data_IF_714131631393
#
_entry.id   IF_714131631393
#
_cell.length_a   1.000
_cell.length_b   1.000
_cell.length_c   1.000
_cell.angle_alpha   90.00
_cell.angle_beta   90.00
_cell.angle_gamma   90.00
#
_symmetry.space_group_name_H-M   'P 1'
#
loop_
_entity.id
_entity.type
_entity.pdbx_description
1 polymer ?
#
# COMPACT_ATOMS: atom_id res chain seq x y z
N UNK A 1 -32.13 -63.17 -34.74
CA UNK A 1 -32.06 -64.67 -35.06
C UNK A 1 -31.78 -64.82 -37.02
N UNK A 2 -30.91 -65.55 -37.91
CA UNK A 2 -29.97 -65.97 -36.77
C UNK A 2 -28.37 -65.14 -36.86
N UNK A 3 -27.56 -65.52 -37.22
CA UNK A 3 -26.24 -65.86 -37.03
C UNK A 3 -25.06 -64.40 -38.15
N UNK A 4 -23.73 -64.66 -37.41
CA UNK A 4 -22.52 -65.48 -36.90
C UNK A 4 -21.73 -65.84 -37.63
N UNK A 5 -20.42 -66.24 -37.69
CA UNK A 5 -19.24 -66.96 -38.53
C UNK A 5 -19.00 -67.23 -39.65
N UNK A 6 -17.95 -66.88 -39.72
CA UNK A 6 -17.12 -68.21 -39.45
C UNK A 6 -15.17 -67.52 -39.16
N UNK A 7 -14.36 -68.42 -38.68
CA UNK A 7 -13.05 -67.82 -37.94
C UNK A 7 -12.15 -68.48 -39.22
N UNK A 8 -10.73 -67.80 -39.16
CA UNK A 8 -10.10 -68.76 -39.32
C UNK A 8 -8.85 -68.56 -40.72
N UNK A 9 -7.86 -68.65 -40.79
CA UNK A 9 -6.70 -69.66 -39.75
C UNK A 9 -5.07 -69.49 -40.39
N UNK A 10 -4.12 -68.25 -39.89
CA UNK A 10 -2.77 -68.81 -39.51
C UNK A 10 -1.41 -68.66 -40.46
N UNK A 11 -1.21 -68.64 -40.08
CA UNK A 11 1.20 -69.35 -40.74
C UNK A 11 1.48 -68.35 -41.53
N UNK A 12 2.69 -67.65 -41.19
CA UNK A 12 4.01 -67.80 -41.41
C UNK A 12 4.54 -67.19 -42.88
N UNK A 13 5.46 -66.64 -42.78
CA UNK A 13 6.92 -66.20 -42.18
C UNK A 13 8.29 -65.10 -42.82
N UNK A 14 8.86 -64.27 -42.32
CA UNK A 14 10.04 -63.50 -42.36
C UNK A 14 10.08 -62.83 -43.88
N UNK A 15 10.78 -62.13 -43.68
CA UNK A 15 12.05 -61.53 -44.36
C UNK A 15 12.92 -60.19 -43.86
N UNK A 16 14.11 -60.14 -43.41
CA UNK A 16 14.92 -59.06 -43.42
C UNK A 16 14.65 -57.63 -43.10
N UNK A 17 14.63 -56.07 -42.72
CA UNK A 17 16.74 -56.37 -42.25
C UNK A 17 16.93 -55.63 -41.24
N UNK A 18 18.42 -55.73 -40.42
CA UNK A 18 19.05 -55.32 -39.23
C UNK A 18 20.03 -53.85 -39.44
N UNK A 19 19.92 -53.43 -38.45
CA UNK A 19 20.82 -51.80 -38.09
C UNK A 19 20.62 -50.89 -38.88
N UNK A 20 20.89 -49.55 -38.44
CA UNK A 20 22.16 -48.48 -37.57
C UNK A 20 21.76 -47.85 -36.72
N UNK A 21 22.61 -47.85 -35.87
CA UNK A 21 22.06 -46.40 -34.79
C UNK A 21 22.94 -44.70 -35.11
N UNK A 22 21.98 -43.88 -35.01
CA UNK A 22 22.84 -42.62 -33.88
C UNK A 22 22.18 -41.87 -33.64
N UNK A 23 22.66 -41.45 -32.66
CA UNK A 23 22.10 -39.67 -31.56
C UNK A 23 22.60 -38.89 -32.01
N UNK A 24 21.51 -37.50 -31.98
CA UNK A 24 22.11 -36.44 -32.06
C UNK A 24 21.87 -35.42 -30.96
N UNK A 25 21.88 -35.15 -30.06
CA UNK A 25 21.42 -33.74 -29.47
C UNK A 25 21.73 -32.86 -30.32
N UNK A 26 20.23 -31.71 -30.35
CA UNK A 26 20.50 -30.61 -30.04
C UNK A 26 19.60 -30.14 -29.91
N UNK A 27 18.99 -28.93 -28.70
CA UNK A 27 18.56 -27.49 -28.12
C UNK A 27 17.47 -27.40 -28.95
N UNK A 28 16.23 -27.22 -27.76
CA UNK A 28 15.72 -25.58 -27.99
C UNK A 28 14.39 -25.38 -28.26
N UNK A 29 13.54 -24.74 -27.29
CA UNK A 29 12.50 -23.89 -27.66
C UNK A 29 11.02 -25.08 -27.64
N UNK A 30 11.00 -25.34 -26.46
CA UNK A 30 9.32 -25.64 -25.86
C UNK A 30 9.13 -24.17 -25.01
N UNK A 31 8.21 -23.24 -25.50
CA UNK A 31 7.82 -22.25 -24.78
C UNK A 31 6.31 -22.68 -24.48
N UNK A 32 6.13 -22.74 -22.79
CA UNK A 32 4.95 -23.40 -22.33
C UNK A 32 4.37 -22.11 -21.20
N UNK A 33 3.00 -21.68 -21.63
CA UNK A 33 2.56 -20.46 -21.31
C UNK A 33 2.14 -21.08 -19.87
N UNK A 34 3.13 -20.46 -18.95
CA UNK A 34 2.53 -20.37 -17.63
C UNK A 34 1.51 -19.85 -17.40
N UNK A 35 0.47 -20.37 -16.43
CA UNK A 35 -0.68 -19.87 -15.82
C UNK A 35 0.22 -19.61 -14.48
N UNK A 36 0.03 -18.22 -14.10
CA UNK A 36 0.53 -17.58 -12.43
C UNK A 36 -0.30 -18.52 -11.24
N UNK A 37 0.36 -19.75 -10.75
CA UNK A 37 -0.26 -20.20 -9.55
C UNK A 37 0.04 -19.22 -8.69
N UNK A 38 -0.86 -18.82 -7.76
CA UNK A 38 -0.73 -17.73 -6.12
C UNK A 38 0.52 -18.34 -5.54
N UNK A 39 1.18 -17.56 -5.16
CA UNK A 39 2.77 -17.96 -4.91
C UNK A 39 2.78 -18.31 -3.32
N UNK A 40 2.31 -19.10 -2.55
CA UNK A 40 2.16 -19.44 -1.68
C UNK A 40 3.83 -19.56 -1.21
N UNK A 41 4.02 -19.00 0.20
CA UNK A 41 5.64 -19.09 0.71
C UNK A 41 6.46 -18.01 0.30
N UNK A 42 6.49 -16.80 1.21
CA UNK A 42 7.88 -16.39 1.53
C UNK A 42 8.09 -16.03 2.60
N UNK A 43 8.06 -17.17 3.69
CA UNK A 43 9.01 -16.55 5.13
C UNK A 43 10.27 -16.40 5.20
N UNK A 44 10.77 -15.08 4.18
CA UNK A 44 11.90 -14.31 4.07
C UNK A 44 12.53 -13.81 5.61
N UNK A 45 12.44 -13.97 6.52
CA UNK A 45 12.87 -13.43 8.01
C UNK A 45 13.36 -12.62 8.07
N UNK A 46 12.93 -11.28 7.70
CA UNK A 46 12.79 -9.76 8.77
C UNK A 46 13.90 -9.84 9.35
N UNK A 47 14.93 -9.77 10.25
CA UNK A 47 15.55 -9.37 11.91
C UNK A 47 15.54 -8.35 11.91
N UNK A 48 14.51 -7.80 11.98
CA UNK A 48 14.78 -6.08 12.13
C UNK A 48 15.86 -6.15 13.73
N UNK A 49 17.08 -5.69 13.44
CA UNK A 49 17.72 -5.18 14.80
C UNK A 49 17.26 -4.09 15.46
N UNK A 50 17.42 -4.19 17.47
CA UNK A 50 16.22 -3.62 17.88
C UNK A 50 17.15 -2.03 18.23
N UNK A 51 18.80 -2.36 17.68
CA UNK A 51 19.16 -0.88 17.72
C UNK A 51 18.39 -0.05 16.81
N UNK A 52 17.37 -0.03 15.84
CA UNK A 52 17.18 0.00 14.84
C UNK A 52 15.93 1.26 15.55
N UNK A 53 15.80 1.93 16.20
CA UNK A 53 14.99 2.77 17.31
C UNK A 53 15.57 4.45 16.30
N UNK A 54 14.84 4.42 14.78
CA UNK A 54 15.54 5.29 14.08
C UNK A 54 14.85 6.89 14.79
N UNK A 55 15.44 7.44 15.61
CA UNK A 55 15.94 8.97 15.95
C UNK A 55 16.35 9.71 14.46
N UNK A 56 15.25 10.50 13.76
CA UNK A 56 15.22 11.00 12.81
C UNK A 56 14.85 10.72 11.43
N UNK A 57 13.56 9.55 11.32
CA UNK A 57 12.66 9.66 10.84
C UNK A 57 11.97 11.05 10.20
N UNK A 58 11.55 11.22 9.50
CA UNK A 58 10.14 12.27 8.72
C UNK A 58 9.17 11.53 9.09
N UNK A 59 8.46 12.75 10.58
CA UNK A 59 7.56 12.30 10.55
C UNK A 59 6.15 13.28 9.82
N UNK A 60 4.94 12.99 9.63
CA UNK A 60 3.82 13.70 9.41
C UNK A 60 3.33 14.95 10.49
N UNK A 61 3.57 15.95 10.06
CA UNK A 61 2.89 17.30 11.27
C UNK A 61 1.76 17.19 11.81
N UNK A 62 1.35 17.31 13.05
CA UNK A 62 -0.12 17.00 13.37
C UNK A 62 -0.86 18.08 12.49
N UNK A 63 -0.59 18.87 12.28
CA UNK A 63 -1.11 20.13 11.54
C UNK A 63 -0.34 21.21 10.12
N UNK A 64 -1.87 21.54 9.57
CA UNK A 64 -1.31 22.00 8.57
C UNK A 64 -1.52 23.39 8.18
N UNK A 65 -0.91 24.24 7.54
CA UNK A 65 -1.13 25.26 7.47
C UNK A 65 -1.69 25.87 5.50
N UNK A 66 -3.09 25.57 5.53
CA UNK A 66 -3.79 25.79 4.24
C UNK A 66 -4.44 27.48 3.73
N UNK A 67 -3.69 27.63 2.52
CA UNK A 67 -4.48 29.26 1.79
C UNK A 67 -5.68 28.95 1.55
N UNK A 68 -6.30 29.61 1.89
CA UNK A 68 -7.78 29.42 1.55
C UNK A 68 -7.97 30.55 0.52
N UNK A 69 -9.40 30.23 0.04
CA UNK A 69 -9.87 30.86 -1.12
C UNK A 69 -10.23 32.75 -1.04
N UNK A 70 -10.45 33.41 -0.03
CA UNK A 70 -10.46 34.03 0.95
C UNK A 70 -9.17 34.85 0.90
N UNK A 71 -8.20 34.65 0.37
CA UNK A 71 -6.59 35.12 0.92
C UNK A 71 -6.22 34.30 2.41
N UNK A 72 -6.70 34.06 3.42
CA UNK A 72 -6.33 33.64 4.73
C UNK A 72 -5.27 32.42 4.70
N UNK A 73 -4.91 32.25 5.49
CA UNK A 73 -3.94 31.03 5.90
C UNK A 73 -4.98 30.45 7.45
N UNK A 74 -5.09 29.13 7.09
CA UNK A 74 -5.98 28.81 8.12
C UNK A 74 -5.05 27.60 8.73
N UNK A 75 -4.62 27.27 9.99
CA UNK A 75 -4.37 26.13 10.78
C UNK A 75 -5.23 25.03 10.97
N UNK A 76 -4.72 23.64 10.30
CA UNK A 76 -6.12 22.69 10.65
C UNK A 76 -4.86 21.47 11.43
N UNK A 77 -6.12 20.91 11.67
CA UNK A 77 -5.76 19.21 11.99
C UNK A 77 -5.03 18.91 10.50
N UNK A 78 -4.13 18.20 10.53
CA UNK A 78 -3.87 16.89 9.27
C UNK A 78 -4.55 16.09 8.83
N UNK A 79 -5.46 15.49 9.28
CA UNK A 79 -5.96 14.46 8.99
C UNK A 79 -7.69 14.98 9.02
N UNK A 80 -8.52 16.11 9.87
CA UNK A 80 -9.31 16.61 9.35
C UNK A 80 -9.29 17.83 7.89
N UNK A 81 -7.75 18.41 7.94
CA UNK A 81 -7.44 18.83 6.12
C UNK A 81 -8.01 17.28 5.11
N UNK A 82 -7.31 16.40 5.33
CA UNK A 82 -7.45 14.97 4.73
C UNK A 82 -8.99 14.69 4.29
N UNK A 83 -9.69 15.20 5.12
CA UNK A 83 -11.07 14.54 4.92
C UNK A 83 -11.75 15.52 4.03
N UNK A 84 -11.63 16.85 4.02
CA UNK A 84 -12.01 18.05 2.97
C UNK A 84 -11.11 17.71 1.33
N UNK A 85 -10.04 17.08 1.36
CA UNK A 85 -9.52 16.62 0.30
C UNK A 85 -10.03 15.10 -0.16
N UNK A 86 -9.64 13.46 0.41
CA UNK A 86 -9.91 12.56 0.14
C UNK A 86 -11.29 12.30 -0.86
N UNK A 87 -12.41 12.99 -0.44
CA UNK A 87 -13.81 12.76 -1.39
C UNK A 87 -13.90 14.14 -1.72
N UNK A 88 -12.80 14.72 -2.20
CA UNK A 88 -12.83 15.77 -3.43
C UNK A 88 -12.14 15.46 -4.47
N UNK A 89 -10.71 14.48 -4.11
CA UNK A 89 -10.19 13.86 -5.09
C UNK A 89 -10.80 12.55 -5.84
N UNK A 90 -11.45 11.89 -5.04
CA UNK A 90 -11.84 10.37 -5.46
C UNK A 90 -13.31 10.17 -4.96
N UNK A 91 -14.42 9.15 -6.01
CA UNK A 91 -15.34 9.06 -5.39
C UNK A 91 -15.63 8.11 -4.01
N UNK A 92 -16.24 8.47 -3.00
CA UNK A 92 -16.10 7.90 -1.97
C UNK A 92 -16.74 6.54 -1.95
N UNK A 93 -17.40 6.03 -3.26
CA UNK A 93 -17.84 4.69 -3.71
C UNK A 93 -17.01 3.69 -3.87
N UNK A 94 -16.07 4.30 -4.33
CA UNK A 94 -14.77 3.57 -4.40
C UNK A 94 -14.58 2.83 -3.55
N UNK A 95 -13.71 1.27 -4.01
CA UNK A 95 -12.88 0.39 -3.03
C UNK A 95 -12.03 0.90 -1.83
N UNK A 96 -12.00 0.64 -0.45
CA UNK A 96 -11.63 1.07 0.38
C UNK A 96 -9.75 1.04 0.57
N UNK A 97 -9.71 0.50 0.10
CA UNK A 97 -8.07 0.58 -0.27
C UNK A 97 -7.60 1.45 -1.31
N UNK A 98 -8.76 1.97 -2.10
CA UNK A 98 -8.19 3.30 -3.24
C UNK A 98 -8.44 4.64 -2.10
N UNK A 99 -9.39 4.33 -0.91
CA UNK A 99 -9.96 5.81 -0.92
C UNK A 99 -8.39 6.02 0.01
N UNK A 100 -7.95 4.96 1.02
CA UNK A 100 -7.00 4.45 2.29
C UNK A 100 -5.52 4.91 0.99
N UNK A 101 -5.01 4.68 -0.07
CA UNK A 101 -4.27 4.82 -0.90
C UNK A 101 -4.31 6.34 -1.64
N UNK A 102 -5.20 6.65 -1.53
CA UNK A 102 -5.24 7.96 -1.63
C UNK A 102 -4.83 9.46 -0.59
N UNK A 103 -5.74 8.42 0.61
CA UNK A 103 -5.55 9.28 1.91
C UNK A 103 -3.89 9.25 2.19
N UNK A 104 -3.20 8.45 2.07
CA UNK A 104 -1.40 8.32 2.49
C UNK A 104 -0.85 8.91 1.54
N UNK A 105 -1.17 9.04 -0.23
CA UNK A 105 -0.92 9.75 -1.37
C UNK A 105 -0.88 11.25 -0.67
N UNK A 106 -2.01 11.64 -0.07
CA UNK A 106 -2.36 12.85 -0.15
C UNK A 106 -1.81 13.39 1.05
N UNK A 107 -1.48 12.82 1.93
CA UNK A 107 -1.12 13.04 3.62
C UNK A 107 0.73 13.22 3.03
N UNK A 108 1.02 12.54 2.44
CA UNK A 108 2.42 12.77 1.82
C UNK A 108 3.13 13.35 1.12
N UNK A 109 1.92 13.99 0.37
CA UNK A 109 2.07 15.47 -0.41
C UNK A 109 1.93 16.48 0.19
N UNK A 110 0.99 16.48 1.25
CA UNK A 110 0.38 17.26 2.25
C UNK A 110 1.74 18.00 3.32
N UNK A 111 2.35 16.86 3.77
CA UNK A 111 3.49 17.30 4.43
C UNK A 111 4.83 17.53 3.95
N UNK A 112 4.81 17.72 2.42
CA UNK A 112 6.08 17.63 1.89
C UNK A 112 6.11 19.24 1.19
N UNK A 113 4.74 19.72 1.43
CA UNK A 113 4.98 20.44 -0.29
C UNK A 113 4.72 21.50 -0.31
N UNK A 114 5.01 22.64 1.08
CA UNK A 114 5.50 23.70 1.20
C UNK A 114 5.51 24.93 0.28
N UNK A 115 4.14 24.89 -0.76
CA UNK A 115 4.44 25.55 -1.90
C UNK A 115 3.86 26.95 -2.30
N UNK A 116 3.77 27.60 -0.81
CA UNK A 116 3.20 29.11 -0.84
C UNK A 116 3.79 29.75 0.62
N UNK A 117 5.42 29.56 0.81
CA UNK A 117 6.25 30.48 1.81
C UNK A 117 5.98 31.99 1.70
N UNK A 118 5.71 32.57 0.12
CA UNK A 118 5.59 33.82 0.08
C UNK A 118 4.42 33.98 1.29
N UNK A 119 3.43 33.38 1.51
CA UNK A 119 2.29 33.71 2.40
C UNK A 119 2.32 32.90 3.39
N UNK A 120 3.55 31.82 3.73
CA UNK A 120 3.57 31.54 5.16
C UNK A 120 2.64 29.77 5.41
N UNK A 121 2.07 29.50 3.70
CA UNK A 121 0.85 28.19 4.03
C UNK A 121 2.21 26.92 3.13
N UNK A 122 1.37 25.93 3.95
CA UNK A 122 2.04 24.88 3.08
C UNK A 122 1.53 24.08 1.58
N UNK A 123 0.18 24.22 1.90
CA UNK A 123 -0.56 23.96 0.39
C UNK A 123 -2.20 25.13 0.57
N UNK A 124 -2.50 24.75 -1.01
CA UNK A 124 -3.77 25.78 -0.93
C UNK A 124 -5.10 24.61 -1.33
N UNK A 125 -6.35 25.22 -1.44
CA UNK A 125 -7.40 24.40 -1.62
C UNK A 125 -7.57 24.22 -2.97
N UNK A 126 -6.83 24.51 -4.13
CA UNK A 126 -6.85 24.65 -5.45
C UNK A 126 -5.95 23.07 -6.04
N UNK A 127 -6.18 23.04 -7.46
CA UNK A 127 -5.83 21.56 -8.17
C UNK A 127 -4.04 22.10 -8.27
N UNK A 128 -3.67 23.50 -7.62
CA UNK A 128 -2.41 23.55 -7.73
C UNK A 128 -1.57 23.00 -6.53
N UNK A 129 -1.87 23.10 -5.36
CA UNK A 129 -1.85 21.86 -4.72
C UNK A 129 -2.47 20.75 -4.31
N UNK A 130 -3.96 20.58 -3.94
CA UNK A 130 -4.89 19.50 -3.68
C UNK A 130 -6.46 20.14 -4.12
N UNK A 131 -7.33 19.35 -4.66
CA UNK A 131 -8.60 19.60 -4.53
C UNK A 131 -9.12 19.56 -3.04
N UNK A 132 -9.45 20.56 -2.24
CA UNK A 132 -9.70 20.42 -1.10
C UNK A 132 -11.52 21.24 -1.08
N UNK A 133 -12.62 20.41 -0.63
CA UNK A 133 -13.72 20.60 -0.30
C UNK A 133 -14.33 20.28 1.03
N UNK A 134 -14.49 20.69 2.29
CA UNK A 134 -15.09 20.04 3.43
C UNK A 134 -16.69 19.65 3.30
N UNK A 135 -17.63 21.24 2.11
CA UNK A 135 -19.06 19.83 2.16
C UNK A 135 -18.75 18.70 1.72
N UNK A 136 -17.93 18.03 0.70
CA UNK A 136 -17.79 16.30 0.57
C UNK A 136 -17.53 15.52 1.49
N UNK A 137 -17.19 16.27 2.67
CA UNK A 137 -17.15 14.53 3.46
C UNK A 137 -17.93 13.67 4.03
N UNK A 138 -17.19 12.27 3.22
CA UNK A 138 -18.33 10.95 3.47
C UNK A 138 -17.76 10.07 4.87
N UNK A 139 -18.34 9.07 5.18
CA UNK A 139 -17.98 8.54 6.64
C UNK A 139 -17.41 7.38 5.99
N UNK A 140 -17.19 7.26 4.70
CA UNK A 140 -16.12 6.16 4.19
C UNK A 140 -14.74 6.77 3.70
N UNK A 141 -14.83 7.88 3.71
CA UNK A 141 -13.53 8.66 3.22
C UNK A 141 -12.81 9.10 4.57
N UNK A 142 -13.51 9.76 5.35
CA UNK A 142 -13.26 9.57 6.81
C UNK A 142 -12.53 8.32 7.00
N UNK A 143 -13.45 7.12 7.73
CA UNK A 143 -12.78 6.30 7.74
C UNK A 143 -11.21 5.52 7.32
N UNK A 144 -11.35 5.88 6.32
CA UNK A 144 -9.91 5.77 5.09
C UNK A 144 -8.93 7.01 5.62
N UNK A 145 -8.97 8.02 6.10
CA UNK A 145 -8.04 8.82 6.64
C UNK A 145 -8.01 8.74 7.71
N UNK A 146 -8.76 8.39 8.95
CA UNK A 146 -8.58 7.61 10.33
C UNK A 146 -8.09 6.58 10.30
N UNK A 147 -8.31 5.79 9.89
CA UNK A 147 -7.02 4.31 9.60
C UNK A 147 -6.07 4.31 9.59
N UNK A 148 -5.77 5.22 8.57
CA UNK A 148 -4.09 5.61 7.85
C UNK A 148 -3.74 6.54 8.78
N UNK A 149 -3.76 6.93 10.07
CA UNK A 149 -3.18 8.37 10.61
C UNK A 149 -2.46 8.23 10.51
N UNK A 150 -1.29 9.02 10.15
CA UNK A 150 0.10 9.47 10.34
C UNK A 150 0.73 7.99 9.33
N UNK A 151 0.33 7.56 8.39
CA UNK A 151 1.03 6.40 7.91
C UNK A 151 1.34 7.31 6.61
N UNK A 152 2.50 7.61 5.97
CA UNK A 152 2.83 8.08 4.21
C UNK A 152 3.52 6.80 3.73
N UNK A 153 3.90 7.51 2.47
CA UNK A 153 5.18 6.72 1.68
C UNK A 153 6.59 7.48 2.02
N UNK A 154 7.38 6.77 1.91
CA UNK A 154 8.81 7.16 2.04
C UNK A 154 9.56 6.41 1.56
N UNK A 155 10.70 7.07 1.06
CA UNK A 155 11.74 6.85 -0.04
C UNK A 155 13.17 6.71 1.44
N UNK A 156 13.69 5.42 1.56
CA UNK A 156 14.97 5.97 2.29
C UNK A 156 15.32 6.20 3.42
N UNK A 157 14.04 6.72 4.07
CA UNK A 157 13.23 6.98 5.38
C UNK A 157 12.35 8.76 5.54
N UNK A 158 12.84 9.35 4.21
CA UNK A 158 12.09 10.51 4.05
C UNK A 158 10.55 10.46 3.47
N UNK A 159 9.84 11.35 4.04
CA UNK A 159 8.38 11.10 3.97
C UNK A 159 8.58 11.69 1.72
N UNK A 160 7.97 11.06 1.23
CA UNK A 160 8.14 11.61 -0.50
C UNK A 160 7.06 12.63 -0.75
N UNK A 161 7.42 13.59 -1.79
CA UNK A 161 6.49 14.32 -2.44
C UNK A 161 5.73 13.26 -3.00
N UNK A 162 4.66 12.76 -2.93
CA UNK A 162 3.71 11.98 -3.13
C UNK A 162 3.05 12.84 -4.60
N UNK A 163 3.09 12.96 -5.92
CA UNK A 163 2.44 13.05 -6.74
C UNK A 163 1.04 12.27 -6.74
N UNK A 164 0.19 12.42 -7.78
CA UNK A 164 -1.09 11.46 -8.12
C UNK A 164 -2.34 13.09 -9.37
N UNK A 165 -3.10 11.70 -9.70
CA UNK A 165 -3.65 12.32 -10.66
C UNK A 165 -4.68 11.59 -11.83
N UNK A 166 -5.32 12.14 -12.13
CA UNK A 166 -6.72 11.14 -12.68
C UNK A 166 -6.21 10.11 -13.31
N UNK A 167 -5.88 10.26 -14.64
CA UNK A 167 -6.13 8.91 -15.56
C UNK A 167 -4.47 8.88 -16.04
N UNK A 168 -3.65 7.79 -16.63
CA UNK A 168 -2.53 7.93 -17.73
C UNK A 168 -3.45 7.24 -18.83
N UNK A 169 -2.37 7.15 -19.72
CA UNK A 169 -2.56 6.34 -21.06
C UNK A 169 -1.90 4.89 -21.39
N UNK A 170 -2.31 4.73 -20.04
CA UNK A 170 -1.63 2.70 -19.69
C UNK A 170 -0.41 2.93 -19.10
N UNK A 171 0.05 3.79 -18.86
CA UNK A 171 1.82 3.95 -18.57
C UNK A 171 2.06 5.74 -17.72
N UNK A 172 2.73 5.44 -16.51
CA UNK A 172 2.61 6.71 -15.75
C UNK A 172 3.98 7.39 -16.53
N UNK A 173 4.88 8.00 -15.69
CA UNK A 173 5.83 9.05 -16.82
C UNK A 173 6.66 9.46 -15.58
N UNK A 174 7.98 9.33 -15.72
CA UNK A 174 8.86 9.49 -14.66
C UNK A 174 8.90 11.33 -14.80
N UNK A 175 9.54 12.01 -14.18
CA UNK A 175 9.30 13.07 -13.43
C UNK A 175 10.30 14.57 -14.02
N UNK A 176 11.24 13.65 -14.71
CA UNK A 176 11.97 14.01 -15.41
C UNK A 176 11.86 14.46 -17.17
N UNK A 177 10.70 13.82 -17.51
CA UNK A 177 10.20 13.67 -18.28
C UNK A 177 9.22 14.54 -18.70
N UNK A 178 9.11 15.01 -17.81
CA UNK A 178 7.93 16.40 -17.72
C UNK A 178 8.23 17.39 -16.83
N UNK A 179 8.78 17.32 -16.02
CA UNK A 179 9.55 18.57 -15.11
C UNK A 179 10.52 18.97 -15.16
N UNK A 180 11.77 17.85 -16.05
CA UNK A 180 13.09 17.74 -15.91
C UNK A 180 14.19 17.37 -14.71
N UNK A 181 13.23 17.86 -13.43
CA UNK A 181 13.76 16.81 -12.09
C UNK A 181 13.60 15.63 -11.78
N UNK A 182 14.76 14.84 -11.89
CA UNK A 182 14.75 13.51 -11.07
C UNK A 182 14.21 13.13 -9.44
N UNK A 183 13.30 12.41 -9.55
CA UNK A 183 12.70 12.19 -8.25
C UNK A 183 13.16 10.41 -8.61
N UNK A 184 13.42 9.55 -7.84
CA UNK A 184 13.26 8.18 -7.55
C UNK A 184 12.56 7.26 -7.77
N UNK A 185 11.96 7.68 -6.98
CA UNK A 185 10.41 7.01 -6.71
C UNK A 185 9.37 7.45 -7.53
N UNK A 186 9.38 8.65 -8.36
CA UNK A 186 8.34 8.54 -9.31
C UNK A 186 8.81 8.41 -10.83
N UNK A 187 8.87 6.87 -10.99
CA UNK A 187 9.40 6.54 -12.29
C UNK A 187 7.94 6.00 -12.90
N UNK A 188 8.39 5.86 -14.86
CA UNK A 188 7.30 4.90 -15.21
C UNK A 188 7.33 3.93 -15.08
N UNK A 189 5.74 3.63 -14.78
CA UNK A 189 5.15 2.19 -14.61
C UNK A 189 4.40 1.62 -15.65
N UNK A 190 3.90 0.44 -15.72
CA UNK A 190 2.59 0.25 -16.50
C UNK A 190 1.32 0.29 -15.37
N UNK A 191 -0.27 0.71 -16.14
CA UNK A 191 -1.03 1.10 -15.36
C UNK A 191 -2.71 0.63 -15.97
N UNK A 192 -3.13 -0.16 -15.11
CA UNK A 192 -4.40 -1.11 -16.05
C UNK A 192 -5.37 0.12 -15.85
N UNK A 193 -5.56 1.37 -16.12
CA UNK A 193 -6.48 2.38 -16.34
C UNK A 193 -7.62 1.79 -17.43
N UNK A 194 -6.90 1.45 -18.29
CA UNK A 194 -7.38 1.52 -19.49
C UNK A 194 -8.47 2.39 -20.62
N UNK A 195 -7.61 3.92 -20.18
CA UNK A 195 -7.83 4.92 -20.58
C UNK A 195 -6.62 4.98 -21.66
N UNK A 196 -6.57 5.65 -23.10
CA UNK A 196 -5.70 5.50 -23.89
C UNK A 196 -5.21 7.14 -24.23
N UNK A 197 -5.55 7.97 -23.45
CA UNK A 197 -5.56 9.97 -23.19
C UNK A 197 -5.19 9.56 -21.94
N UNK A 198 -4.35 10.84 -21.64
CA UNK A 198 -4.11 11.27 -19.81
C UNK A 198 -4.41 12.49 -19.68
N UNK A 199 -5.10 12.28 -18.49
CA UNK A 199 -5.36 13.22 -17.58
C UNK A 199 -5.11 13.96 -16.32
N UNK A 200 -3.83 14.89 -16.49
CA UNK A 200 -3.41 15.36 -15.31
C UNK A 200 -1.59 14.90 -16.29
N UNK A 201 -0.84 15.12 -15.18
CA UNK A 201 0.69 15.13 -15.49
C UNK A 201 1.74 13.87 -15.70
N UNK A 202 0.62 12.92 -15.19
CA UNK A 202 1.37 11.44 -15.85
C UNK A 202 2.09 10.88 -14.76
N UNK A 203 3.00 12.06 -13.59
CA UNK A 203 4.14 11.65 -12.68
C UNK A 203 3.47 10.81 -11.30
N UNK A 204 4.08 9.81 -10.93
CA UNK A 204 3.47 9.12 -9.43
C UNK A 204 2.13 8.66 -9.86
N UNK A 205 1.45 8.52 -9.35
CA UNK A 205 0.35 8.15 -8.83
C UNK A 205 -1.39 8.27 -9.71
N UNK A 206 -2.03 7.00 -10.30
CA UNK A 206 -3.27 7.23 -11.31
C UNK A 206 -4.37 6.81 -10.84
N UNK A 207 -4.93 7.85 -10.14
CA UNK A 207 -6.22 7.60 -9.52
C UNK A 207 -7.17 6.53 -10.21
N UNK A 208 -7.46 6.42 -11.10
CA UNK A 208 -8.28 5.39 -12.27
C UNK A 208 -7.62 4.05 -11.59
N UNK A 209 -6.08 4.06 -12.05
CA UNK A 209 -5.03 2.99 -12.06
C UNK A 209 -5.12 2.23 -10.68
N UNK A 210 -5.41 3.41 -9.37
CA UNK A 210 -5.41 2.53 -8.06
C UNK A 210 -6.86 2.11 -7.64
N UNK A 211 -7.75 2.20 -8.49
CA UNK A 211 -9.36 1.70 -8.47
C UNK A 211 -9.43 0.31 -8.95
N UNK A 212 -8.53 0.27 -10.32
CA UNK A 212 -8.81 -1.03 -11.07
C UNK A 212 -7.99 -1.79 -10.41
N UNK A 213 -6.75 -1.34 -9.32
CA UNK A 213 -6.38 -2.15 -8.81
C UNK A 213 -6.87 -2.96 -7.46
N UNK A 214 -7.37 -2.41 -6.12
CA UNK A 214 -8.51 -2.22 -5.52
C UNK A 214 -9.28 -2.75 -5.77
N UNK A 215 -10.06 -2.72 -6.99
CA UNK A 215 -11.09 -3.68 -7.36
C UNK A 215 -10.86 -4.80 -8.11
N UNK A 216 -9.40 -5.37 -8.01
CA UNK A 216 -8.53 -6.73 -8.76
C UNK A 216 -8.27 -7.21 -6.70
N UNK A 217 -8.29 -6.80 -6.02
CA UNK A 217 -8.22 -6.93 -4.02
C UNK A 217 -6.77 -6.87 -4.37
N UNK A 218 -6.02 -5.60 -5.02
CA UNK A 218 -4.75 -5.36 -4.28
C UNK A 218 -4.78 -4.62 -2.71
N UNK A 219 -4.29 -4.20 -2.10
CA UNK A 219 -4.49 -3.65 -0.73
C UNK A 219 -3.23 -1.87 -0.96
N UNK A 220 -3.82 -0.95 -0.41
CA UNK A 220 -3.78 0.48 -0.39
C UNK A 220 -1.85 0.38 -0.42
N UNK A 221 -1.03 -0.73 0.13
CA UNK A 221 0.43 -0.60 0.64
C UNK A 221 1.26 -0.96 -0.81
N UNK A 222 0.15 -2.38 -1.46
CA UNK A 222 1.22 -2.97 -2.64
C UNK A 222 0.82 -2.01 -3.96
N UNK A 223 -0.64 -1.14 -3.54
CA UNK A 223 -0.79 -0.11 -4.43
C UNK A 223 -0.16 1.31 -4.64
N UNK A 224 0.65 1.72 -3.33
CA UNK A 224 1.50 2.75 -3.38
C UNK A 224 2.58 2.35 -3.50
N UNK A 225 3.29 1.18 -3.83
CA UNK A 225 4.92 0.48 -3.81
C UNK A 225 4.56 0.38 -5.26
N UNK A 226 3.73 -0.11 -6.08
CA UNK A 226 3.59 0.19 -7.45
C UNK A 226 3.94 1.09 -8.49
N UNK A 227 3.22 2.57 -7.45
CA UNK A 227 3.05 3.83 -8.59
C UNK A 227 4.27 4.60 -8.05
N UNK A 228 4.71 4.10 -6.69
CA UNK A 228 5.85 4.97 -6.29
C UNK A 228 6.88 3.78 -6.18
N UNK A 229 8.50 4.02 -7.13
CA UNK A 229 9.04 3.08 -7.06
C UNK A 229 9.90 2.80 -5.62
N UNK A 230 10.00 1.97 -4.85
CA UNK A 230 11.05 1.69 -3.92
C UNK A 230 10.46 2.67 -2.81
N UNK A 231 9.30 3.02 -2.58
CA UNK A 231 9.08 3.56 -0.90
C UNK A 231 8.57 2.17 -0.59
N UNK A 232 8.49 2.89 0.68
CA UNK A 232 8.21 1.67 2.30
C UNK A 232 6.51 2.56 2.33
N UNK A 233 5.68 2.01 2.85
CA UNK A 233 4.56 2.39 3.35
C UNK A 233 4.18 1.85 4.62
N UNK A 234 4.68 2.72 6.34
CA UNK A 234 4.50 2.48 7.04
C UNK A 234 4.46 3.88 8.11
N UNK A 235 3.35 3.47 8.97
CA UNK A 235 3.50 4.88 10.29
C UNK A 235 4.61 5.53 10.56
N UNK A 236 4.77 6.97 10.68
CA UNK A 236 5.97 7.94 10.83
C UNK A 236 5.74 8.08 12.06
N UNK A 237 4.95 7.66 13.09
CA UNK A 237 4.81 7.52 14.60
C UNK A 237 6.05 6.98 15.07
N UNK A 238 7.13 7.79 16.35
CA UNK A 238 7.79 6.95 16.54
C UNK A 238 7.50 5.97 17.86
N UNK A 239 7.90 4.50 17.92
CA UNK A 239 7.94 3.71 18.35
C UNK A 239 7.52 4.01 19.36
N UNK A 240 6.46 3.80 20.03
CA UNK A 240 5.83 3.97 21.25
C UNK A 240 6.26 3.48 22.58
N UNK A 241 7.34 3.71 23.45
CA UNK A 241 7.51 2.44 24.70
C UNK A 241 6.14 2.08 25.92
N UNK A 242 5.40 2.74 25.47
CA UNK A 242 4.16 3.30 26.19
C UNK A 242 2.77 3.23 25.35
N UNK A 243 2.22 2.24 26.16
CA UNK A 243 0.30 2.72 25.25
C UNK A 243 -0.12 2.19 26.78
N UNK A 244 -0.97 3.67 26.27
CA UNK A 244 -2.50 3.13 27.14
C UNK A 244 -3.82 2.79 26.41
N UNK A 245 -4.22 1.61 27.21
CA UNK A 245 -5.71 0.90 26.70
C UNK A 245 -7.08 1.37 27.50
N UNK A 246 -7.49 1.65 26.85
CA UNK A 246 -9.04 1.83 27.50
C UNK A 246 -9.47 0.97 28.55
N UNK A 247 -10.28 1.68 29.54
CA UNK A 247 -10.65 0.95 30.95
C UNK A 247 -11.22 -0.74 30.54
N UNK A 248 -10.66 -1.52 30.98
CA UNK A 248 -11.25 -2.58 31.49
C UNK A 248 -12.45 -2.87 32.13
N UNK A 249 -13.37 -3.88 32.20
CA UNK A 249 -14.52 -4.62 33.28
C UNK A 249 -13.91 -6.17 33.83
N UNK A 250 -13.55 -5.63 35.08
CA UNK A 250 -13.34 -6.77 35.76
C UNK A 250 -14.57 -7.43 36.72
N UNK A 251 -15.73 -6.37 36.56
CA UNK A 251 -17.36 -7.40 37.23
C UNK A 251 -17.10 -8.68 37.08
N UNK A 252 -18.27 -9.13 37.95
CA UNK A 252 -18.38 -10.44 38.22
C UNK A 252 -18.66 -11.59 36.96
N UNK A 253 -18.35 -12.36 36.14
CA UNK A 253 -18.62 -12.82 35.13
C UNK A 253 -17.92 -11.98 33.86
N UNK A 254 -16.96 -10.98 33.91
CA UNK A 254 -15.93 -10.69 32.80
C UNK A 254 -14.82 -10.58 33.02
N UNK A 255 -13.67 -11.27 32.29
CA UNK A 255 -12.21 -11.55 32.39
C UNK A 255 -11.88 -10.47 31.18
N UNK A 256 -10.98 -9.37 31.82
CA UNK A 256 -10.29 -9.17 31.01
C UNK A 256 -9.23 -9.44 30.81
N UNK A 257 -8.49 -9.43 28.87
CA UNK A 257 -7.08 -10.12 28.47
C UNK A 257 -6.96 -9.01 27.72
N UNK A 258 -5.60 -8.81 28.07
CA UNK A 258 -4.14 -8.47 26.71
C UNK A 258 -3.42 -8.84 26.45
N UNK A 259 -3.51 -8.83 24.85
CA UNK A 259 -3.25 -9.51 23.59
C UNK A 259 -2.03 -8.89 23.37
N UNK A 260 -0.69 -9.52 23.48
CA UNK A 260 0.48 -9.13 22.83
C UNK A 260 1.18 -9.91 22.28
N UNK A 261 1.49 -9.16 20.75
CA UNK A 261 2.32 -9.96 19.95
C UNK A 261 4.11 -9.22 19.29
N UNK A 262 4.60 -9.97 19.29
CA UNK A 262 6.15 -9.90 19.09
C UNK A 262 6.18 -10.42 17.59
N UNK A 263 6.27 -9.68 16.49
CA UNK A 263 6.93 -10.04 15.26
C UNK A 263 8.14 -10.29 15.00
N UNK A 264 9.13 -10.05 15.78
CA UNK A 264 10.33 -10.18 15.94
C UNK A 264 10.48 -11.80 16.05
N UNK A 265 11.69 -12.12 16.11
CA UNK A 265 12.81 -13.47 16.47
C UNK A 265 13.34 -12.48 18.24
N UNK A 266 13.25 -11.69 18.28
CA UNK A 266 13.91 -11.22 19.49
C UNK A 266 13.60 -11.27 20.87
N UNK A 267 13.21 -11.58 21.71
CA UNK A 267 12.74 -11.33 23.44
C UNK A 267 12.45 -9.86 23.10
N UNK A 268 11.39 -9.63 23.20
CA UNK A 268 10.85 -8.19 24.06
C UNK A 268 10.50 -8.11 25.52
N UNK A 269 10.77 -7.44 26.36
CA UNK A 269 10.33 -7.18 27.92
C UNK A 269 9.42 -6.12 27.96
N UNK A 270 7.98 -6.82 28.57
CA UNK A 270 7.10 -5.80 28.85
C UNK A 270 7.21 -5.20 30.00
N UNK A 271 6.20 -4.05 30.92
CA UNK A 271 5.88 -4.04 31.73
C UNK A 271 4.25 -3.68 31.47
N UNK A 272 3.23 -4.11 32.16
CA UNK A 272 2.02 -3.61 32.54
C UNK A 272 1.73 -3.31 33.39
N UNK A 273 1.34 -1.55 33.27
CA UNK A 273 0.83 -1.07 34.95
C UNK A 273 -0.76 -1.15 34.98
N UNK A 274 -1.83 -2.04 35.44
CA UNK A 274 -2.75 -1.81 35.62
C UNK A 274 -3.16 -0.98 37.05
N UNK A 275 -4.27 -0.23 36.85
CA UNK A 275 -4.55 1.06 37.69
C UNK A 275 -5.51 0.32 38.74
N UNK A 276 -5.72 0.05 39.70
CA UNK A 276 -6.31 -0.61 40.42
C UNK A 276 -7.99 0.17 41.17
N UNK A 277 -8.86 -0.33 41.68
CA UNK A 277 -10.29 0.28 42.38
C UNK A 277 -9.26 1.07 43.95
N UNK A 278 -9.50 1.91 44.40
CA UNK A 278 -9.22 2.68 45.50
C UNK A 278 -7.85 3.62 45.49
N UNK A 279 -7.15 3.13 44.19
CA UNK A 279 -5.88 3.95 43.92
C UNK A 279 -4.21 3.09 43.89
N UNK A 280 -3.93 3.25 43.06
CA UNK A 280 -2.15 2.84 43.08
C UNK A 280 -2.15 1.57 41.60
N UNK A 281 -0.89 1.72 41.57
CA UNK A 281 -1.06 0.53 40.09
C UNK A 281 -0.11 -0.82 40.84
N UNK A 282 -0.40 -1.56 40.06
CA UNK A 282 -0.09 -3.03 39.89
C UNK A 282 0.95 -3.45 38.72
N UNK A 283 1.92 -3.25 38.87
CA UNK A 283 2.64 -3.88 37.68
C UNK A 283 2.73 -5.11 37.58
N UNK A 284 3.05 -5.89 36.31
CA UNK A 284 3.53 -7.14 35.82
C UNK A 284 4.48 -6.99 34.76
N UNK A 285 5.14 -7.95 35.13
CA UNK A 285 6.54 -8.13 33.53
C UNK A 285 6.60 -9.05 32.44
N UNK A 286 6.60 -9.27 31.53
CA UNK A 286 6.55 -9.91 30.53
C UNK A 286 7.16 -9.88 29.81
N UNK A 287 7.65 -11.00 29.47
CA UNK A 287 8.38 -11.63 27.72
C UNK A 287 7.64 -12.30 27.05
N UNK A 288 7.37 -11.50 25.50
CA UNK A 288 6.86 -12.03 24.40
C UNK A 288 7.50 -11.96 23.01
#
# INVERSE_FOLDING_TARGET
MPDNQTEGSRIRALLGVLVLVQLIFLSAFASAAGLATPRSGRSDRLTLPVDALRTGQAAVPETIKVLMPDGNVETMDMDEYLKGVVPTEVGASWPYDSLAAQAVAARSFAATAHRHPEVGADVCTTTHCQAYNPANRDERTDLAVDSTHKVAALYQGDIIHAYYFGHCDGHTRNSEDVWGGYLPYCRSVSCPCGYTEMWGHGVGMCQEGVKVLAEAGWDYGDILEHYYTGVDVESTEPVAMTWYFAEGTTRPGFDTYLCMGNPSDAEAHLTVSYLVEGGGNKDASYTV
#
